data_IF_350479043779
#
_entry.id   IF_350479043779
#
_cell.length_a   1.000
_cell.length_b   1.000
_cell.length_c   1.000
_cell.angle_alpha   90.00
_cell.angle_beta   90.00
_cell.angle_gamma   90.00
#
_symmetry.space_group_name_H-M   'P 1'
#
loop_
_entity.id
_entity.type
_entity.pdbx_description
1 polymer ?
#
# COMPACT_ATOMS: atom_id res chain seq x y z
N UNK A 1 -8.65 -69.77 31.41
CA UNK A 1 -8.51 -69.45 29.97
C UNK A 1 -9.43 -67.97 29.68
N UNK A 2 -8.13 -67.52 29.24
CA UNK A 2 -9.31 -65.81 28.49
C UNK A 2 -8.57 -65.21 28.12
N UNK A 3 -9.31 -65.21 26.78
CA UNK A 3 -8.85 -64.82 25.39
C UNK A 3 -8.97 -63.24 24.89
N UNK A 4 -8.09 -63.12 24.56
CA UNK A 4 -7.07 -61.88 24.38
C UNK A 4 -8.28 -61.10 23.24
N UNK A 5 -8.44 -59.76 23.16
CA UNK A 5 -9.43 -59.02 22.35
C UNK A 5 -8.26 -57.89 21.31
N UNK A 6 -8.01 -58.66 20.41
CA UNK A 6 -7.10 -56.80 20.01
C UNK A 6 -8.00 -55.81 19.10
N UNK A 7 -7.80 -55.07 19.83
CA UNK A 7 -8.74 -53.20 19.47
C UNK A 7 -7.44 -53.07 18.65
N UNK A 8 -7.69 -52.92 17.41
CA UNK A 8 -7.34 -52.41 16.32
C UNK A 8 -7.82 -51.17 16.44
N UNK A 9 -7.20 -49.82 16.78
CA UNK A 9 -7.78 -48.52 16.78
C UNK A 9 -6.96 -47.65 15.34
N UNK A 10 -7.65 -47.75 14.16
CA UNK A 10 -7.36 -46.58 13.23
C UNK A 10 -7.68 -45.53 13.16
N UNK A 11 -6.77 -44.53 13.60
CA UNK A 11 -7.65 -43.04 13.94
C UNK A 11 -6.53 -42.32 12.76
N UNK A 12 -6.85 -42.24 11.57
CA UNK A 12 -6.52 -41.29 10.68
C UNK A 12 -7.20 -40.05 10.90
N UNK A 13 -6.83 -39.16 11.67
CA UNK A 13 -7.37 -37.90 11.35
C UNK A 13 -6.28 -37.10 10.35
N UNK A 14 -6.70 -37.21 9.08
CA UNK A 14 -6.15 -36.19 8.35
C UNK A 14 -7.03 -34.81 8.91
N UNK A 15 -5.76 -33.83 9.28
CA UNK A 15 -5.71 -32.23 9.27
C UNK A 15 -5.48 -31.92 7.88
N UNK A 16 -6.95 -31.61 7.52
CA UNK A 16 -6.10 -30.25 6.31
C UNK A 16 -6.30 -28.95 6.78
N UNK A 17 -4.97 -29.07 6.62
CA UNK A 17 -4.52 -27.49 6.77
C UNK A 17 -4.93 -26.82 5.40
N UNK A 18 -6.04 -26.15 6.05
CA UNK A 18 -6.29 -24.58 5.24
C UNK A 18 -5.06 -23.82 5.31
N UNK A 19 -4.31 -24.05 4.15
CA UNK A 19 -3.34 -22.66 4.08
C UNK A 19 -3.95 -21.79 3.74
N UNK A 20 -4.10 -20.46 4.53
CA UNK A 20 -4.46 -19.24 4.13
C UNK A 20 -3.40 -18.81 3.37
N UNK A 21 -3.16 -18.67 2.12
CA UNK A 21 -2.47 -17.84 1.47
C UNK A 21 -2.82 -16.72 1.27
N UNK A 22 -1.68 -16.05 2.03
CA UNK A 22 -1.98 -14.34 2.35
C UNK A 22 -1.92 -14.14 0.78
N UNK A 23 -2.61 -13.71 0.21
CA UNK A 23 -2.88 -12.83 -1.31
C UNK A 23 -2.73 -11.35 -0.51
N UNK A 24 -0.80 -11.31 -0.45
CA UNK A 24 -0.62 -10.28 -0.41
C UNK A 24 -0.32 -9.01 -1.49
N UNK A 25 -1.68 -7.93 -1.45
CA UNK A 25 -1.51 -7.39 -2.30
C UNK A 25 -0.32 -6.63 -2.82
N UNK A 26 -0.05 -7.32 -3.99
CA UNK A 26 1.61 -6.90 -4.79
C UNK A 26 1.06 -5.23 -5.04
N UNK A 27 1.10 -4.45 -4.29
CA UNK A 27 1.25 -3.20 -4.38
C UNK A 27 3.10 -2.88 -4.99
N UNK A 28 2.89 -1.88 -6.17
CA UNK A 28 4.51 -1.29 -6.60
C UNK A 28 5.00 -0.66 -5.60
N UNK A 29 5.64 -1.14 -4.61
CA UNK A 29 5.80 -0.60 -3.37
C UNK A 29 7.34 -0.44 -3.55
N UNK A 30 8.05 0.80 -3.68
CA UNK A 30 9.65 1.18 -3.34
C UNK A 30 9.95 0.55 -2.42
N UNK A 31 11.05 -0.80 -2.34
CA UNK A 31 11.92 -1.19 -1.84
C UNK A 31 11.96 -0.23 -0.30
N UNK A 32 11.86 -0.44 1.31
CA UNK A 32 12.26 0.48 1.96
C UNK A 32 11.27 1.90 2.24
N UNK A 33 10.28 2.31 1.51
CA UNK A 33 9.31 2.85 2.27
C UNK A 33 8.28 1.91 2.59
N UNK A 34 7.60 2.84 3.75
CA UNK A 34 6.60 2.13 4.78
C UNK A 34 5.70 2.57 4.16
N UNK A 35 4.46 1.99 3.92
CA UNK A 35 2.96 2.07 4.08
C UNK A 35 2.25 1.92 4.63
N UNK A 36 1.24 2.71 5.41
CA UNK A 36 0.47 1.45 6.63
C UNK A 36 -0.65 2.68 6.16
N UNK A 37 -1.72 1.49 6.01
CA UNK A 37 -3.54 1.78 5.66
C UNK A 37 -3.64 1.93 7.28
N UNK A 38 -4.30 3.39 7.69
CA UNK A 38 -4.77 3.87 8.88
C UNK A 38 -6.19 3.16 8.30
N UNK A 39 -6.90 3.97 7.57
CA UNK A 39 -8.50 3.64 7.08
C UNK A 39 -8.39 3.63 5.88
N UNK A 40 -9.76 2.79 5.77
CA UNK A 40 -10.35 2.20 4.38
C UNK A 40 -11.96 1.84 4.50
N UNK A 41 -12.48 3.11 3.41
CA UNK A 41 -14.12 2.67 3.68
C UNK A 41 -14.92 2.79 2.28
N UNK A 42 -15.71 2.34 2.22
CA UNK A 42 -16.43 2.54 0.82
C UNK A 42 -17.22 3.85 0.26
N UNK A 43 -16.45 3.93 -0.81
CA UNK A 43 -17.97 5.30 -1.03
C UNK A 43 -19.17 5.16 -1.52
N UNK A 44 -19.86 5.82 -0.68
CA UNK A 44 -21.75 5.47 -1.19
C UNK A 44 -21.61 5.55 -2.46
N UNK A 45 -22.44 4.36 -3.41
CA UNK A 45 -22.99 4.56 -4.57
C UNK A 45 -21.94 4.51 -5.48
N UNK A 46 -20.95 3.65 -5.66
CA UNK A 46 -20.01 3.28 -6.49
C UNK A 46 -19.32 2.02 -6.35
N UNK A 47 -18.48 2.07 -7.27
CA UNK A 47 -17.17 0.90 -7.02
C UNK A 47 -15.80 1.43 -6.44
N UNK A 48 -16.26 2.43 -5.54
CA UNK A 48 -14.64 3.42 -5.24
C UNK A 48 -14.56 2.89 -3.54
N UNK A 49 -13.19 2.90 -3.11
CA UNK A 49 -13.24 3.15 -1.74
C UNK A 49 -12.39 4.07 -1.57
N UNK A 50 -12.38 4.70 -0.45
CA UNK A 50 -11.53 5.99 0.46
C UNK A 50 -10.40 5.13 0.58
N UNK A 51 -9.13 5.51 0.89
CA UNK A 51 -7.91 4.87 1.46
C UNK A 51 -6.73 6.08 2.25
N UNK A 52 -6.91 5.98 3.99
CA UNK A 52 -5.75 6.56 4.14
C UNK A 52 -4.35 6.01 4.76
N UNK A 53 -3.52 6.49 4.39
CA UNK A 53 -2.47 5.54 4.60
C UNK A 53 -1.36 6.76 5.51
N UNK A 54 -0.28 6.12 6.38
CA UNK A 54 1.09 6.97 6.78
C UNK A 54 1.97 6.35 5.37
N UNK A 55 2.57 6.76 4.79
CA UNK A 55 3.55 7.11 4.11
C UNK A 55 5.12 7.44 4.79
N UNK A 56 5.80 6.80 5.65
CA UNK A 56 7.43 6.77 5.38
C UNK A 56 8.55 6.63 4.65
N UNK A 57 9.22 7.54 4.23
CA UNK A 57 10.33 7.07 3.16
C UNK A 57 11.55 8.17 4.34
N UNK A 58 12.58 6.94 3.71
CA UNK A 58 13.31 7.02 4.16
C UNK A 58 14.54 8.55 3.50
N UNK A 59 15.37 8.95 4.18
CA UNK A 59 16.65 9.88 3.73
C UNK A 59 17.00 9.45 2.19
N UNK A 60 16.71 10.72 2.22
CA UNK A 60 17.57 10.69 0.45
C UNK A 60 17.07 9.53 -0.74
N UNK A 61 16.12 8.89 -0.24
CA UNK A 61 15.18 7.72 -1.31
C UNK A 61 14.28 8.09 -2.40
N UNK A 62 14.55 7.23 -3.51
CA UNK A 62 14.21 7.60 -4.53
C UNK A 62 12.62 6.94 -4.32
N UNK A 63 11.09 7.54 -4.88
CA UNK A 63 10.22 6.80 -5.01
C UNK A 63 10.15 6.44 -6.63
N UNK A 64 10.17 5.37 -7.11
CA UNK A 64 9.84 4.94 -8.35
C UNK A 64 8.40 5.38 -8.87
N UNK A 65 8.81 6.06 -10.14
CA UNK A 65 7.50 5.99 -10.82
C UNK A 65 6.18 5.04 -10.56
N UNK A 66 4.85 5.72 -10.91
CA UNK A 66 4.00 5.06 -10.31
C UNK A 66 2.63 5.57 -10.34
N UNK A 67 1.57 5.02 -10.96
CA UNK A 67 0.08 5.48 -10.50
C UNK A 67 -1.03 4.74 -9.89
N UNK A 68 -1.96 5.85 -9.38
CA UNK A 68 -3.03 5.37 -8.72
C UNK A 68 -4.40 4.89 -9.42
N UNK A 69 -5.20 4.11 -8.99
CA UNK A 69 -6.47 3.81 -9.84
C UNK A 69 -7.64 4.78 -9.51
N UNK A 70 -7.34 6.43 -8.86
CA UNK A 70 -7.68 7.05 -8.70
C UNK A 70 -7.40 8.69 -8.09
N UNK A 71 -7.59 9.32 -8.05
CA UNK A 71 -7.02 10.52 -7.23
C UNK A 71 -6.32 10.53 -5.88
N UNK A 72 -4.94 10.95 -5.79
CA UNK A 72 -4.12 11.30 -4.30
C UNK A 72 -4.07 12.45 -3.72
N UNK A 73 -4.59 12.52 -2.33
CA UNK A 73 -4.12 13.84 -1.81
C UNK A 73 -3.00 13.82 -0.61
N UNK A 74 -1.69 14.35 -0.67
CA UNK A 74 -1.29 14.33 0.22
C UNK A 74 -0.67 15.36 0.86
N UNK A 75 -0.46 15.39 2.31
CA UNK A 75 -0.28 16.32 3.20
C UNK A 75 1.19 15.64 4.11
N UNK A 76 2.28 16.91 3.96
CA UNK A 76 3.15 16.49 4.79
C UNK A 76 3.29 16.43 6.36
N UNK A 77 3.73 15.39 6.63
CA UNK A 77 4.37 15.83 8.41
C UNK A 77 4.99 16.22 8.62
N UNK A 78 6.30 15.29 8.24
CA UNK A 78 7.49 16.25 8.34
C UNK A 78 8.40 15.63 7.29
N UNK A 79 9.69 16.25 7.27
CA UNK A 79 10.51 16.57 5.96
C UNK A 79 10.18 17.28 4.79
N UNK A 80 10.70 16.64 4.04
CA UNK A 80 10.07 17.26 2.30
C UNK A 80 10.25 16.20 1.15
N UNK A 81 10.02 16.43 0.27
CA UNK A 81 9.72 15.55 -1.22
C UNK A 81 9.83 16.37 -2.08
N UNK A 82 10.98 16.11 -2.73
CA UNK A 82 11.33 16.47 -4.46
C UNK A 82 9.80 16.03 -5.75
N UNK A 83 9.19 15.76 -5.40
CA UNK A 83 7.83 15.26 -6.44
C UNK A 83 7.84 16.00 -7.56
N UNK A 84 8.13 14.72 -8.83
CA UNK A 84 7.86 14.50 -9.93
C UNK A 84 6.74 14.31 -10.58
N UNK A 85 5.98 15.15 -11.01
CA UNK A 85 4.50 14.70 -11.54
C UNK A 85 4.83 14.80 -13.27
N UNK A 86 4.32 13.76 -14.25
CA UNK A 86 4.26 13.51 -15.59
C UNK A 86 3.50 15.49 -16.31
N UNK A 87 4.51 16.08 -16.34
CA UNK A 87 3.67 17.33 -17.33
C UNK A 87 5.02 18.39 -16.76
N UNK A 88 4.34 18.85 -15.63
CA UNK A 88 5.18 20.31 -14.95
C UNK A 88 6.99 19.89 -14.71
N UNK A 89 7.60 20.95 -14.48
CA UNK A 89 8.91 20.27 -13.78
C UNK A 89 8.98 20.00 -12.20
N UNK A 90 9.79 19.08 -11.72
CA UNK A 90 9.49 18.84 -10.11
C UNK A 90 9.57 20.02 -9.09
N UNK A 91 8.53 19.96 -8.04
CA UNK A 91 8.68 21.14 -7.41
C UNK A 91 8.97 20.16 -5.94
N UNK A 92 9.24 20.81 -4.85
CA UNK A 92 9.80 20.56 -3.70
C UNK A 92 8.67 20.96 -2.27
N UNK A 93 7.89 19.95 -2.03
CA UNK A 93 7.13 20.10 -1.00
C UNK A 93 7.85 20.32 0.30
N UNK A 94 6.77 20.73 1.51
CA UNK A 94 7.73 20.70 2.92
C UNK A 94 6.44 20.07 3.83
N UNK A 95 6.77 20.28 5.33
CA UNK A 95 6.15 19.82 6.02
C UNK A 95 5.40 20.84 6.32
N UNK A 96 3.78 20.69 6.30
CA UNK A 96 2.79 21.80 6.06
C UNK A 96 2.35 22.08 4.94
N UNK A 97 3.13 21.46 3.82
CA UNK A 97 2.18 21.89 2.44
C UNK A 97 1.49 20.34 2.15
N UNK A 98 0.61 20.58 0.90
CA UNK A 98 0.02 19.69 -0.10
C UNK A 98 0.25 19.34 -1.10
N UNK A 99 -0.33 18.37 -1.59
CA UNK A 99 -0.29 18.09 -2.85
C UNK A 99 -1.47 17.04 -3.57
N UNK A 100 -2.13 17.19 -4.59
CA UNK A 100 -2.95 15.96 -5.25
C UNK A 100 -2.01 16.26 -6.56
N UNK A 101 -2.73 14.60 -7.09
CA UNK A 101 -2.35 13.46 -7.66
C UNK A 101 -3.71 13.18 -8.99
N UNK A 102 -3.77 13.60 -10.00
CA UNK A 102 -4.59 12.91 -10.47
C UNK A 102 -5.02 11.75 -10.81
N UNK A 103 -5.92 10.68 -10.98
CA UNK A 103 -6.10 9.56 -11.12
C UNK A 103 -5.36 9.20 -12.47
N UNK A 104 -4.53 8.20 -12.55
CA UNK A 104 -3.93 7.31 -13.40
C UNK A 104 -2.47 8.26 -13.78
N UNK A 105 -2.18 9.76 -13.17
CA UNK A 105 -0.74 10.60 -13.69
C UNK A 105 0.30 9.80 -13.12
N UNK A 106 0.63 9.71 -13.86
CA UNK A 106 2.25 9.07 -13.44
C UNK A 106 3.16 9.80 -12.89
N UNK A 107 4.22 9.70 -11.46
CA UNK A 107 4.84 10.29 -10.52
C UNK A 107 5.03 9.70 -9.67
N UNK A 108 6.28 9.93 -8.78
CA UNK A 108 7.58 9.80 -8.04
C UNK A 108 7.96 10.80 -7.57
N UNK A 109 9.04 10.74 -7.05
CA UNK A 109 10.12 11.50 -6.19
C UNK A 109 11.55 11.18 -5.90
N UNK A 110 11.70 12.09 -5.11
CA UNK A 110 12.70 11.98 -3.88
C UNK A 110 12.83 12.36 -2.65
N UNK A 111 13.03 11.71 -1.33
CA UNK A 111 12.79 12.41 0.13
C UNK A 111 14.10 13.20 0.24
N UNK A 112 13.82 14.38 0.96
CA UNK A 112 15.16 14.92 1.74
C UNK A 112 15.96 14.45 2.35
N UNK A 113 17.17 14.86 3.20
CA UNK A 113 17.87 14.48 3.59
C UNK A 113 17.45 13.81 5.05
N UNK A 114 16.29 14.32 5.41
CA UNK A 114 15.42 13.40 6.95
C UNK A 114 14.72 12.62 6.85
N UNK A 115 14.11 12.23 5.42
CA UNK A 115 13.32 11.48 4.93
C UNK A 115 11.77 12.65 4.81
N UNK A 116 11.11 11.50 4.25
CA UNK A 116 9.52 12.45 4.71
C UNK A 116 8.79 11.50 5.20
N UNK A 117 7.90 11.86 6.04
CA UNK A 117 6.83 11.20 6.31
C UNK A 117 5.19 12.14 6.03
N UNK A 118 4.15 11.70 5.27
CA UNK A 118 3.54 12.13 5.00
C UNK A 118 1.69 11.17 5.00
N UNK A 119 0.76 12.13 5.13
CA UNK A 119 -0.42 11.13 4.90
C UNK A 119 -1.24 11.00 3.75
N UNK A 120 -1.13 10.12 3.23
CA UNK A 120 -1.71 9.83 1.93
C UNK A 120 -3.21 9.59 1.87
N UNK A 121 -4.13 10.30 1.03
CA UNK A 121 -5.23 10.04 0.78
C UNK A 121 -5.95 9.80 -0.52
N UNK A 122 -6.90 8.51 -0.88
CA UNK A 122 -6.98 7.93 -1.75
C UNK A 122 -8.36 7.94 -2.20
N UNK A 123 -8.98 8.38 -3.29
CA UNK A 123 -10.60 7.69 -3.60
C UNK A 123 -10.22 6.60 -4.70
N UNK A 124 -9.92 5.20 -4.68
CA UNK A 124 -9.74 4.39 -5.99
C UNK A 124 -10.64 3.47 -6.12
N UNK A 125 -10.36 3.06 -7.14
CA UNK A 125 -11.29 1.26 -7.97
C UNK A 125 -11.31 0.99 -6.77
N UNK A 126 -12.34 -0.10 -6.69
CA UNK A 126 -12.24 -1.47 -5.46
C UNK A 126 -11.70 -2.68 -6.07
N UNK A 127 -10.48 -3.28 -5.50
CA UNK A 127 -10.12 -4.37 -5.52
C UNK A 127 -8.77 -4.43 -6.87
N UNK A 128 -8.50 -2.91 -7.24
CA UNK A 128 -7.26 -2.69 -8.33
C UNK A 128 -5.70 -2.12 -6.74
N UNK A 129 -4.70 -2.55 -7.37
CA UNK A 129 -3.60 -2.61 -6.47
C UNK A 129 -3.57 -0.74 -6.08
N UNK A 130 -3.61 -0.18 -5.21
CA UNK A 130 -3.14 1.29 -4.69
C UNK A 130 -2.36 1.67 -5.63
N UNK A 131 -1.18 1.37 -6.03
CA UNK A 131 0.07 1.73 -6.71
C UNK A 131 0.44 0.79 -7.90
N UNK A 132 0.25 0.96 -9.03
CA UNK A 132 1.42 0.31 -10.07
C UNK A 132 2.18 0.92 -10.92
N UNK A 133 3.32 0.23 -11.04
CA UNK A 133 4.44 0.72 -11.54
C UNK A 133 3.83 1.55 -12.82
N UNK A 134 5.01 2.73 -13.27
CA UNK A 134 5.23 3.00 -14.40
C UNK A 134 6.52 3.29 -14.68
N UNK A 135 6.23 3.64 -16.38
CA UNK A 135 7.38 3.77 -16.76
C UNK A 135 8.59 5.05 -16.71
#
# INVERSE_FOLDING_TARGET
>A
MLTRRNFNVCAICAIAGFAATAVGDAQAQTPGLKRTVLQKFDVPAGDRETVTALIEIPPNMDVARHTHPGPEVDYIIEGEVNLAVEGPPPKTYKAGDSFAIPQGVVHGGRSGPSGTKLLGSYIVEKGKPLASPAP
#
